data_IF_311988873139
#
_entry.id   IF_311988873139
#
_cell.length_a   1.000
_cell.length_b   1.000
_cell.length_c   1.000
_cell.angle_alpha   90.00
_cell.angle_beta   90.00
_cell.angle_gamma   90.00
#
_symmetry.space_group_name_H-M   'P 1'
#
loop_
_entity.id
_entity.type
_entity.pdbx_description
1 polymer ?
#
# COMPACT_ATOMS: atom_id res chain seq x y z
N UNK A 1 20.36 -20.11 -11.74
CA UNK A 1 19.25 -20.27 -11.87
C UNK A 1 18.84 -20.18 -13.17
N UNK A 2 18.27 -20.68 -14.21
CA UNK A 2 17.60 -20.65 -15.50
C UNK A 2 16.60 -20.70 -15.23
N UNK A 3 15.51 -19.78 -15.58
CA UNK A 3 14.26 -19.88 -15.52
C UNK A 3 13.96 -19.12 -17.43
N UNK A 4 13.24 -19.98 -17.90
CA UNK A 4 13.64 -19.33 -19.52
C UNK A 4 12.79 -17.92 -19.92
N UNK A 5 13.61 -17.14 -20.56
CA UNK A 5 13.23 -15.88 -21.61
C UNK A 5 13.83 -14.35 -20.74
N UNK A 6 14.71 -14.68 -20.00
CA UNK A 6 15.55 -13.73 -19.51
C UNK A 6 16.99 -13.30 -19.23
N UNK A 7 17.90 -13.60 -19.58
CA UNK A 7 19.55 -13.64 -19.61
C UNK A 7 20.22 -12.07 -19.06
N UNK A 8 20.06 -12.25 -17.58
CA UNK A 8 20.95 -11.03 -17.14
C UNK A 8 21.05 -10.10 -15.57
N UNK A 9 19.77 -9.68 -15.96
CA UNK A 9 19.67 -8.57 -14.69
C UNK A 9 18.20 -8.28 -14.05
N UNK A 10 17.25 -9.06 -14.43
CA UNK A 10 15.69 -8.87 -13.73
C UNK A 10 15.94 -10.39 -12.72
N UNK A 11 16.52 -11.31 -12.30
CA UNK A 11 17.22 -12.63 -11.75
C UNK A 11 17.08 -11.70 -10.24
N UNK A 12 17.87 -11.11 -9.80
CA UNK A 12 18.31 -10.64 -8.18
C UNK A 12 17.36 -10.09 -7.79
N UNK A 13 16.81 -9.01 -8.55
CA UNK A 13 15.53 -7.95 -7.86
C UNK A 13 14.55 -9.01 -7.44
N UNK A 14 13.83 -9.46 -8.61
CA UNK A 14 12.74 -10.60 -8.44
C UNK A 14 13.20 -11.79 -7.25
N UNK A 15 13.95 -12.48 -7.55
CA UNK A 15 14.28 -12.75 -5.85
C UNK A 15 14.73 -12.16 -4.68
N UNK A 16 14.94 -11.25 -4.88
CA UNK A 16 14.80 -10.51 -3.70
C UNK A 16 13.65 -9.91 -3.05
N UNK A 17 12.78 -9.12 -3.98
CA UNK A 17 11.52 -9.53 -3.34
C UNK A 17 10.86 -10.81 -2.80
N UNK A 18 10.78 -11.57 -4.17
CA UNK A 18 10.05 -12.82 -3.46
C UNK A 18 10.51 -13.29 -2.43
N UNK A 19 11.51 -12.86 -1.27
CA UNK A 19 12.31 -13.31 -0.53
C UNK A 19 11.46 -12.38 0.49
N UNK A 20 11.56 -10.84 0.11
CA UNK A 20 10.57 -10.41 0.91
C UNK A 20 9.14 -10.82 1.49
N UNK A 21 8.49 -11.10 0.38
CA UNK A 21 7.19 -11.53 0.53
C UNK A 21 6.77 -12.43 1.06
N UNK A 22 7.57 -13.51 1.14
CA UNK A 22 7.67 -14.97 1.70
C UNK A 22 8.06 -14.81 3.16
N UNK A 23 8.66 -13.94 3.55
CA UNK A 23 8.80 -13.36 4.90
C UNK A 23 7.90 -12.42 5.60
N UNK A 24 8.06 -11.29 4.97
CA UNK A 24 6.89 -10.44 5.52
C UNK A 24 5.37 -10.21 5.17
N UNK A 25 5.64 -11.18 4.16
CA UNK A 25 3.99 -10.98 3.27
C UNK A 25 3.66 -9.65 2.46
N UNK A 26 2.44 -9.54 2.34
CA UNK A 26 1.85 -8.35 1.71
C UNK A 26 1.09 -7.43 2.25
N UNK A 27 0.88 -6.08 2.38
CA UNK A 27 -0.28 -5.67 2.20
C UNK A 27 -0.41 -4.53 1.34
N UNK A 28 -1.37 -4.42 1.03
CA UNK A 28 -1.58 -3.56 -0.09
C UNK A 28 -2.99 -2.51 0.15
N UNK A 29 -3.23 -1.32 -0.18
CA UNK A 29 -4.06 -0.30 -0.13
C UNK A 29 -4.04 0.38 -1.26
N UNK A 30 -5.72 0.00 -1.71
CA UNK A 30 -6.37 0.40 -2.86
C UNK A 30 -7.45 1.67 -2.73
N UNK A 31 -7.03 3.03 -3.63
CA UNK A 31 -8.15 3.74 -3.48
C UNK A 31 -8.58 4.44 -4.71
N UNK A 32 -9.63 5.03 -4.97
CA UNK A 32 -10.07 6.15 -6.19
C UNK A 32 -10.00 7.01 -5.88
N UNK A 33 -9.40 8.13 -6.13
CA UNK A 33 -10.14 9.14 -6.41
C UNK A 33 -9.82 10.22 -7.15
N UNK A 34 -11.14 11.00 -7.12
CA UNK A 34 -10.94 12.31 -8.77
C UNK A 34 -10.34 13.09 -8.71
N UNK A 35 -9.23 13.71 -9.25
CA UNK A 35 -8.00 14.95 -9.62
C UNK A 35 -8.57 16.18 -9.44
N UNK A 36 -9.95 16.33 -10.37
CA UNK A 36 -10.38 17.52 -10.42
C UNK A 36 -11.47 17.77 -9.31
N UNK A 37 -12.25 16.69 -8.60
CA UNK A 37 -12.81 17.50 -7.47
C UNK A 37 -12.16 17.32 -5.91
N UNK A 38 -11.15 16.58 -6.02
CA UNK A 38 -10.30 16.19 -5.02
C UNK A 38 -11.25 15.64 -4.13
N UNK A 39 -11.54 14.50 -4.61
CA UNK A 39 -12.44 13.66 -3.41
C UNK A 39 -12.31 12.25 -3.95
N UNK A 40 -12.51 11.32 -2.42
CA UNK A 40 -12.28 10.29 -2.38
C UNK A 40 -13.37 9.53 -3.31
N UNK A 41 -13.58 8.95 -4.51
CA UNK A 41 -14.64 7.79 -5.28
C UNK A 41 -14.93 6.78 -4.36
N UNK A 42 -13.90 6.22 -3.91
CA UNK A 42 -13.91 4.60 -3.52
C UNK A 42 -12.71 4.76 -2.47
N UNK A 43 -13.05 3.44 -1.87
CA UNK A 43 -11.86 3.07 -0.58
C UNK A 43 -11.80 3.99 0.36
N UNK A 44 -10.78 3.65 1.70
CA UNK A 44 -9.46 3.14 1.04
C UNK A 44 -9.54 1.43 1.47
N UNK A 45 -8.96 0.97 0.76
CA UNK A 45 -9.64 -0.95 1.49
C UNK A 45 -8.41 -1.17 0.87
N UNK A 46 -7.68 -2.80 2.10
CA UNK A 46 -6.76 -2.97 2.54
C UNK A 46 -6.76 -4.19 2.29
N UNK A 47 -6.00 -4.49 1.51
CA UNK A 47 -6.20 -5.76 1.53
C UNK A 47 -4.14 -6.79 1.95
N UNK A 48 -4.33 -7.86 2.50
CA UNK A 48 -3.34 -8.09 3.05
C UNK A 48 -2.93 -9.43 2.57
N UNK A 49 -1.97 -10.42 2.29
CA UNK A 49 -1.71 -11.53 2.23
C UNK A 49 0.30 -11.87 3.17
N UNK A 50 -0.35 -13.36 3.78
CA UNK A 50 0.85 -13.68 4.56
C UNK A 50 1.37 -12.40 5.31
N UNK A 51 0.57 -11.32 5.78
CA UNK A 51 1.25 -10.48 6.30
C UNK A 51 0.57 -10.58 8.08
N UNK A 52 -0.37 -10.31 7.97
CA UNK A 52 -2.12 -10.27 9.25
C UNK A 52 -2.73 -11.71 8.90
N UNK A 53 -3.09 -12.44 9.68
CA UNK A 53 -4.08 -13.03 9.76
C UNK A 53 -5.13 -12.27 10.13
N UNK A 54 -6.58 -12.29 8.74
CA UNK A 54 -7.17 -11.25 8.81
C UNK A 54 -8.26 -11.35 10.11
N UNK A 55 -8.70 -13.11 10.41
CA UNK A 55 -9.33 -12.72 11.26
C UNK A 55 -9.41 -12.51 12.63
N UNK A 56 -7.83 -12.44 13.39
CA UNK A 56 -6.92 -12.08 14.61
C UNK A 56 -6.63 -10.22 14.09
N UNK A 57 -6.68 -9.96 13.36
CA UNK A 57 -6.50 -8.51 13.20
C UNK A 57 -7.33 -7.43 12.80
N UNK A 58 -8.29 -7.31 12.82
CA UNK A 58 -9.85 -6.93 11.91
C UNK A 58 -9.37 -5.20 12.53
N UNK A 59 -9.56 -5.59 13.55
CA UNK A 59 -9.31 -3.86 14.53
C UNK A 59 -7.57 -2.68 13.31
N UNK A 60 -6.76 -4.64 13.85
CA UNK A 60 -5.83 -3.36 12.99
C UNK A 60 -5.98 -2.97 12.00
N UNK A 61 -6.47 -3.58 11.10
CA UNK A 61 -6.96 -3.01 9.83
C UNK A 61 -8.00 -2.28 9.52
N UNK A 62 -8.86 -2.06 10.24
CA UNK A 62 -9.97 -1.43 10.71
C UNK A 62 -9.05 0.22 10.78
N UNK A 63 -8.13 0.25 11.69
CA UNK A 63 -7.28 1.37 12.05
C UNK A 63 -6.39 1.88 10.83
N UNK A 64 -5.80 1.03 10.10
CA UNK A 64 -5.04 1.14 9.20
C UNK A 64 -5.47 1.96 7.79
N UNK A 65 -7.32 1.31 7.95
CA UNK A 65 -7.70 2.07 6.82
C UNK A 65 -8.40 3.13 7.40
N UNK A 66 -8.89 3.61 8.62
CA UNK A 66 -8.54 5.31 8.95
C UNK A 66 -8.07 5.81 8.98
N UNK A 67 -6.70 5.51 9.28
CA UNK A 67 -5.03 6.62 8.94
C UNK A 67 -5.37 6.52 7.43
N UNK A 68 -5.35 5.69 6.65
CA UNK A 68 -5.22 6.16 5.26
C UNK A 68 -6.68 6.69 4.76
N UNK A 69 -7.49 7.06 5.61
CA UNK A 69 -8.80 8.03 5.47
C UNK A 69 -8.57 9.11 5.64
N UNK A 70 -7.61 9.30 6.84
CA UNK A 70 -7.52 10.69 7.24
C UNK A 70 -6.38 11.16 6.43
N UNK A 71 -5.15 10.84 5.96
CA UNK A 71 -4.32 11.26 5.01
C UNK A 71 -4.90 11.67 4.06
N UNK A 72 -6.18 10.80 3.14
CA UNK A 72 -6.33 11.37 1.75
C UNK A 72 -7.33 12.32 2.15
N UNK A 73 -7.76 12.95 3.17
CA UNK A 73 -8.97 13.55 3.84
C UNK A 73 -8.27 15.13 3.59
N UNK A 74 -7.11 15.13 4.20
CA UNK A 74 -6.36 16.00 4.85
C UNK A 74 -5.92 16.46 3.07
N UNK A 75 -5.01 15.80 2.66
CA UNK A 75 -4.31 16.28 1.37
C UNK A 75 -4.84 16.67 0.59
N UNK A 76 -6.49 16.30 0.56
CA UNK A 76 -6.91 16.56 -0.66
C UNK A 76 -8.20 17.70 -0.42
N UNK A 77 -7.78 18.33 0.82
CA UNK A 77 -8.52 19.66 1.60
C UNK A 77 -7.50 20.64 1.75
N UNK A 78 -5.85 20.54 1.56
CA UNK A 78 -5.50 21.39 1.92
C UNK A 78 -4.47 22.08 0.61
N UNK A 79 -4.55 21.44 -0.28
CA UNK A 79 -3.70 21.80 -1.83
C UNK A 79 -4.12 20.92 -3.17
N UNK A 80 -3.52 21.19 -4.03
CA UNK A 80 -3.18 20.41 -5.17
C UNK A 80 -2.69 19.28 -4.84
N UNK A 81 -3.80 17.86 -5.04
CA UNK A 81 -3.10 16.45 -4.47
C UNK A 81 -1.63 15.84 -5.71
N UNK A 82 -0.73 15.70 -4.81
CA UNK A 82 0.43 15.44 -5.16
C UNK A 82 0.52 13.72 -5.40
N UNK A 83 0.57 13.01 -5.99
CA UNK A 83 0.38 11.16 -5.77
C UNK A 83 1.68 11.03 -5.46
N UNK A 84 2.58 11.22 -5.15
CA UNK A 84 4.08 10.89 -4.90
C UNK A 84 3.96 10.91 -3.17
N UNK A 85 3.33 12.45 -3.04
CA UNK A 85 3.33 12.73 -1.54
C UNK A 85 2.25 11.78 -0.87
N UNK A 86 0.89 12.01 -1.44
CA UNK A 86 -0.04 10.97 -0.92
C UNK A 86 0.48 9.97 -0.87
N UNK A 87 1.26 9.01 -1.82
CA UNK A 87 1.86 7.42 -1.45
C UNK A 87 2.38 7.31 -0.54
N UNK A 88 3.35 8.73 -0.46
CA UNK A 88 4.35 8.42 0.41
C UNK A 88 3.75 8.70 1.93
N UNK A 89 2.80 9.68 2.27
CA UNK A 89 2.52 9.41 3.51
C UNK A 89 1.74 8.67 4.05
N UNK A 90 1.23 8.03 3.03
CA UNK A 90 0.41 6.56 3.14
C UNK A 90 1.64 5.42 3.60
N UNK A 91 2.63 5.16 2.94
CA UNK A 91 3.67 4.40 3.60
C UNK A 91 4.13 4.78 4.69
N UNK A 92 4.57 6.32 5.31
CA UNK A 92 5.25 6.24 6.15
C UNK A 92 4.45 6.50 7.22
N UNK A 93 3.33 6.35 7.14
CA UNK A 93 2.19 6.42 8.36
C UNK A 93 1.97 4.82 8.73
N UNK A 94 1.54 3.86 7.67
CA UNK A 94 1.55 2.45 7.70
C UNK A 94 2.69 1.79 8.17
N UNK A 95 3.76 1.99 7.75
CA UNK A 95 5.13 1.37 8.24
C UNK A 95 5.39 1.87 9.66
N UNK A 96 4.98 3.03 10.01
CA UNK A 96 5.06 2.95 11.73
C UNK A 96 4.40 2.69 12.58
N UNK A 97 3.01 2.25 11.91
CA UNK A 97 1.71 0.98 12.88
C UNK A 97 1.65 0.16 12.43
N UNK A 98 2.53 -0.37 11.64
CA UNK A 98 2.26 -2.17 11.84
C UNK A 98 3.94 -3.18 11.70
#
# INVERSE_FOLDING_TARGET
MIDGLGVGDIGNIVLRDRRLLSQDGILIVVITLDKQKKQLISGPEIITRGFVYVRESEELIVKATEMVKGIVKEQTENSIVEWSTLKQSMRDVLNQFL
#
